data_IF_099002843203
#
_entry.id   IF_099002843203
#
_cell.length_a   1.000
_cell.length_b   1.000
_cell.length_c   1.000
_cell.angle_alpha   90.00
_cell.angle_beta   90.00
_cell.angle_gamma   90.00
#
_symmetry.space_group_name_H-M   'P 1'
#
loop_
_entity.id
_entity.type
_entity.pdbx_description
1 polymer ?
#
# COMPACT_ATOMS: atom_id res chain seq x y z
N UNK A 1 -22.88 -13.08 -25.84
CA UNK A 1 -21.92 -12.12 -25.24
C UNK A 1 -22.13 -12.06 -24.14
N UNK A 2 -21.22 -12.79 -23.07
CA UNK A 2 -20.64 -12.62 -21.57
C UNK A 2 -19.59 -13.10 -21.07
N UNK A 3 -18.77 -12.09 -22.02
CA UNK A 3 -17.44 -11.64 -20.94
C UNK A 3 -17.62 -10.92 -20.11
N UNK A 4 -18.65 -11.11 -18.73
CA UNK A 4 -18.25 -10.56 -17.87
C UNK A 4 -16.74 -10.56 -17.21
N UNK A 5 -16.01 -9.39 -17.40
CA UNK A 5 -15.24 -9.01 -17.00
C UNK A 5 -14.75 -9.78 -15.80
N UNK A 6 -13.88 -10.77 -16.03
CA UNK A 6 -13.66 -11.92 -14.73
C UNK A 6 -12.72 -11.18 -14.69
N UNK A 7 -12.50 -10.58 -13.54
CA UNK A 7 -11.21 -10.46 -12.46
C UNK A 7 -10.62 -10.74 -13.01
N UNK A 8 -8.94 -11.47 -13.36
CA UNK A 8 -8.69 -12.38 -13.24
C UNK A 8 -7.80 -12.24 -11.57
N UNK A 9 -8.13 -12.80 -10.62
CA UNK A 9 -7.69 -12.61 -9.08
C UNK A 9 -5.57 -12.97 -9.95
N UNK A 10 -4.91 -13.02 -10.36
CA UNK A 10 -3.73 -12.66 -10.65
C UNK A 10 -3.63 -11.28 -10.99
N UNK A 11 -4.11 -11.26 -11.98
CA UNK A 11 -4.08 -9.52 -12.54
C UNK A 11 -4.46 -8.76 -11.47
N UNK A 12 -5.18 -8.81 -10.59
CA UNK A 12 -5.30 -8.04 -9.31
C UNK A 12 -4.32 -7.97 -8.07
N UNK A 13 -3.60 -9.45 -8.04
CA UNK A 13 -2.56 -9.60 -7.28
C UNK A 13 -1.38 -8.79 -7.82
N UNK A 14 -1.16 -8.87 -8.95
CA UNK A 14 -0.01 -8.57 -10.11
C UNK A 14 0.29 -7.22 -9.59
N UNK A 15 -1.08 -6.17 -9.65
CA UNK A 15 -1.59 -4.93 -9.79
C UNK A 15 -1.02 -4.33 -8.37
N UNK A 16 -1.82 -5.12 -7.18
CA UNK A 16 -1.84 -4.99 -5.84
C UNK A 16 -0.53 -4.84 -5.81
N UNK A 17 0.67 -5.86 -5.40
CA UNK A 17 1.80 -5.99 -5.53
C UNK A 17 3.04 -5.00 -6.20
N UNK A 18 2.24 -3.82 -7.46
CA UNK A 18 3.70 -3.37 -7.94
C UNK A 18 3.08 -2.49 -7.31
N UNK A 19 1.79 -1.79 -6.56
CA UNK A 19 1.19 -0.82 -5.62
C UNK A 19 2.07 -0.96 -4.24
N UNK A 20 2.57 -1.90 -3.87
CA UNK A 20 2.75 -1.96 -2.52
C UNK A 20 4.37 -1.97 -2.49
N UNK A 21 4.92 -2.72 -3.83
CA UNK A 21 5.94 -2.35 -4.18
C UNK A 21 6.60 -0.79 -4.12
N UNK A 22 5.96 -0.32 -4.80
CA UNK A 22 6.16 0.83 -4.88
C UNK A 22 5.76 1.83 -3.20
N UNK A 23 4.80 1.81 -2.18
CA UNK A 23 5.04 1.84 -1.32
C UNK A 23 6.28 1.76 -0.36
N UNK A 24 6.96 0.61 -0.87
CA UNK A 24 8.27 -0.40 -0.19
C UNK A 24 9.65 0.73 -0.18
N UNK A 25 9.36 0.87 -1.72
CA UNK A 25 10.58 1.80 -2.28
C UNK A 25 10.62 3.64 -1.76
N UNK A 26 9.05 3.86 -1.72
CA UNK A 26 9.17 5.57 -0.69
C UNK A 26 9.67 5.39 0.33
N UNK A 27 8.99 4.57 1.50
CA UNK A 27 9.41 4.44 2.82
C UNK A 27 11.19 3.58 2.92
N UNK A 28 11.83 3.18 1.87
CA UNK A 28 13.12 3.26 1.93
C UNK A 28 13.52 4.42 1.51
N UNK A 29 12.93 5.34 0.38
CA UNK A 29 14.00 6.90 0.41
C UNK A 29 13.86 7.61 1.61
N UNK A 30 12.42 7.26 2.17
CA UNK A 30 12.20 7.99 3.47
C UNK A 30 12.64 8.06 4.17
N UNK A 31 13.40 6.89 4.39
CA UNK A 31 13.99 6.19 5.82
C UNK A 31 15.66 6.81 5.89
N UNK A 32 16.07 6.71 4.25
CA UNK A 32 17.09 7.11 4.27
C UNK A 32 17.34 8.81 3.74
N UNK A 33 16.60 9.08 3.71
CA UNK A 33 16.75 10.98 3.88
C UNK A 33 16.28 11.42 5.83
N UNK A 34 15.49 10.71 6.39
CA UNK A 34 15.28 11.33 7.43
C UNK A 34 16.70 10.88 7.79
N UNK A 35 17.41 9.56 7.71
CA UNK A 35 18.54 9.21 8.61
C UNK A 35 19.87 10.26 7.86
N UNK A 36 19.51 10.69 7.28
CA UNK A 36 20.75 11.64 6.08
C UNK A 36 20.61 13.30 6.95
N UNK A 37 19.55 13.64 7.13
CA UNK A 37 19.06 15.26 8.21
C UNK A 37 19.30 14.75 9.64
N UNK A 38 18.97 14.00 9.95
CA UNK A 38 19.50 13.40 11.74
C UNK A 38 20.63 13.16 11.40
N UNK A 39 21.73 12.91 10.96
CA UNK A 39 23.24 12.95 10.63
C UNK A 39 23.97 14.63 10.52
N UNK A 40 23.43 15.56 9.54
CA UNK A 40 23.58 16.02 9.58
C UNK A 40 23.54 16.81 11.22
N UNK A 41 22.64 16.51 11.70
CA UNK A 41 22.10 17.49 12.96
C UNK A 41 21.91 18.92 12.71
N UNK A 42 21.84 19.91 14.27
CA UNK A 42 21.42 21.06 14.30
C UNK A 42 22.75 21.83 13.44
N UNK A 43 22.79 22.61 11.84
CA UNK A 43 23.86 23.36 11.34
C UNK A 43 23.82 24.84 11.31
N UNK A 44 22.27 25.09 12.07
CA UNK A 44 22.27 26.15 12.55
C UNK A 44 22.71 26.68 14.03
N UNK A 45 23.00 27.54 14.19
CA UNK A 45 23.70 28.63 15.05
C UNK A 45 22.77 28.53 16.53
N UNK A 46 23.21 28.63 17.81
CA UNK A 46 22.24 28.65 19.28
C UNK A 46 21.72 29.64 19.26
N UNK A 47 22.36 30.64 18.24
CA UNK A 47 21.47 32.00 18.56
C UNK A 47 19.72 32.71 18.00
N UNK A 48 19.36 33.52 18.55
CA UNK A 48 17.81 34.21 18.19
C UNK A 48 17.67 33.39 16.82
N UNK A 49 18.50 34.30 16.00
CA UNK A 49 17.82 33.63 14.50
C UNK A 49 17.60 31.61 14.35
N UNK A 50 18.79 31.53 14.58
CA UNK A 50 19.27 30.05 14.61
C UNK A 50 18.20 29.06 15.43
N UNK A 51 17.50 29.60 16.49
CA UNK A 51 16.70 29.10 17.36
C UNK A 51 14.99 28.91 16.33
N UNK A 52 14.92 30.57 16.07
CA UNK A 52 13.81 30.79 15.08
C UNK A 52 13.65 29.95 14.11
N UNK A 53 14.83 29.22 13.17
CA UNK A 53 14.99 28.80 12.11
C UNK A 53 14.70 26.94 12.28
N UNK A 54 15.49 26.95 13.42
CA UNK A 54 15.11 25.44 13.80
C UNK A 54 13.74 25.31 14.25
N UNK A 55 12.97 25.97 14.95
CA UNK A 55 11.36 25.50 15.20
C UNK A 55 10.72 25.47 14.09
N UNK A 56 10.31 26.28 13.06
CA UNK A 56 9.86 26.49 11.77
C UNK A 56 10.27 25.24 11.23
N UNK A 57 11.95 24.73 10.69
CA UNK A 57 12.42 23.57 9.83
C UNK A 57 11.98 22.20 10.52
N UNK A 58 12.02 22.06 11.68
CA UNK A 58 12.05 20.92 12.02
C UNK A 58 10.24 20.78 11.78
N UNK A 59 9.97 21.37 12.61
CA UNK A 59 8.05 21.47 12.64
C UNK A 59 7.38 20.82 10.96
N UNK A 60 8.06 21.90 10.18
CA UNK A 60 7.77 21.94 8.62
C UNK A 60 8.46 19.94 8.25
N UNK A 61 9.78 20.03 8.39
CA UNK A 61 10.13 18.65 8.31
C UNK A 61 9.11 17.43 8.75
N UNK A 62 9.46 17.83 10.07
CA UNK A 62 8.38 16.42 11.06
C UNK A 62 6.49 16.31 10.30
N UNK A 63 6.20 17.89 9.79
CA UNK A 63 4.67 17.16 8.91
C UNK A 63 4.90 16.79 7.54
N UNK A 64 6.19 17.33 7.20
CA UNK A 64 6.49 16.19 5.71
C UNK A 64 6.04 14.90 6.02
N UNK A 65 7.50 14.32 6.67
CA UNK A 65 7.21 13.14 6.81
C UNK A 65 6.36 12.69 7.52
N UNK A 66 5.99 13.09 7.92
CA UNK A 66 4.19 11.95 8.69
C UNK A 66 3.22 12.11 7.20
N UNK A 67 3.40 13.01 6.65
CA UNK A 67 2.19 13.15 5.65
C UNK A 67 2.96 12.28 4.57
N UNK A 68 3.72 11.92 3.88
CA UNK A 68 4.83 10.46 3.27
C UNK A 68 4.64 9.78 3.64
N UNK A 69 4.89 9.08 5.17
CA UNK A 69 4.51 7.84 5.48
C UNK A 69 2.80 7.62 5.60
N UNK A 70 2.00 8.50 6.02
CA UNK A 70 0.89 8.29 5.07
C UNK A 70 0.23 7.74 3.80
N UNK A 71 1.11 8.25 2.86
CA UNK A 71 1.47 7.78 1.43
C UNK A 71 1.82 6.08 1.79
N UNK A 72 2.92 5.83 2.11
CA UNK A 72 3.67 4.74 2.28
C UNK A 72 2.32 3.61 2.69
N UNK A 73 1.55 4.20 4.13
CA UNK A 73 0.83 3.76 4.36
C UNK A 73 -0.60 2.81 3.46
N UNK A 74 -1.10 4.10 3.03
CA UNK A 74 -2.18 3.70 2.53
C UNK A 74 -1.67 2.98 0.47
N UNK A 75 -0.78 2.92 0.21
CA UNK A 75 -0.02 2.09 -0.70
C UNK A 75 0.04 1.14 0.02
N UNK A 76 0.38 0.48 0.94
CA UNK A 76 -0.16 -0.96 1.11
C UNK A 76 -1.40 -1.39 1.65
N UNK A 77 -2.34 -0.41 2.20
CA UNK A 77 -3.79 -0.82 2.14
C UNK A 77 -4.02 -1.35 0.88
N UNK A 78 -3.97 -0.23 -0.26
CA UNK A 78 -4.15 -0.70 -1.60
C UNK A 78 -3.58 -2.03 -2.17
N UNK A 79 -2.41 -2.28 -1.64
CA UNK A 79 -1.82 -3.92 -2.05
C UNK A 79 -2.82 -4.82 -1.01
N UNK A 80 -2.94 -4.92 -0.04
CA UNK A 80 -3.65 -5.64 1.04
C UNK A 80 -5.06 -6.14 0.39
N UNK A 81 -5.94 -4.40 0.32
CA UNK A 81 -7.08 -5.04 0.01
C UNK A 81 -7.40 -5.53 -1.55
N UNK A 82 -6.39 -5.26 -2.32
CA UNK A 82 -6.31 -6.39 -3.51
C UNK A 82 -6.10 -7.92 -3.74
N UNK A 83 -5.55 -8.03 -2.34
CA UNK A 83 -5.14 -9.24 -2.40
C UNK A 83 -6.67 -9.81 -1.88
N UNK A 84 -6.84 -9.18 -0.80
CA UNK A 84 -8.35 -9.86 -0.15
C UNK A 84 -9.47 -10.19 -1.40
N UNK A 85 -9.27 -8.93 -2.47
CA UNK A 85 -10.41 -9.13 -2.99
C UNK A 85 -10.11 -10.46 -4.36
N UNK A 86 -9.22 -10.52 -4.14
CA UNK A 86 -8.24 -12.01 -5.43
C UNK A 86 -8.98 -12.86 -4.56
N UNK A 87 -8.38 -12.86 -3.46
CA UNK A 87 -8.65 -14.18 -2.57
C UNK A 87 -10.25 -14.93 -2.18
N UNK A 88 -10.70 -13.61 -2.08
CA UNK A 88 -12.52 -13.66 -2.20
C UNK A 88 -13.73 -13.92 -3.45
N UNK A 89 -12.81 -13.51 -4.59
CA UNK A 89 -13.22 -14.05 -6.02
C UNK A 89 -13.18 -15.21 -6.18
N UNK A 90 -11.85 -15.67 -5.93
CA UNK A 90 -11.34 -17.50 -5.95
C UNK A 90 -12.25 -18.29 -4.94
N UNK A 91 -12.55 -17.79 -3.81
CA UNK A 91 -13.06 -18.85 -2.60
C UNK A 91 -14.94 -18.32 -3.19
N UNK A 92 -15.45 -17.35 -3.65
CA UNK A 92 -16.66 -17.46 -4.42
C UNK A 92 -16.70 -18.33 -5.61
N UNK A 93 -15.74 -18.15 -6.35
CA UNK A 93 -15.88 -19.42 -7.89
C UNK A 93 -16.19 -20.45 -7.15
N UNK A 94 -14.86 -21.32 -6.55
CA UNK A 94 -15.15 -22.17 -6.08
C UNK A 94 -15.82 -23.03 -5.22
N UNK A 95 -16.84 -22.04 -4.73
CA UNK A 95 -17.94 -22.48 -4.13
C UNK A 95 -19.00 -22.37 -4.70
N UNK A 96 -19.21 -21.37 -5.92
CA UNK A 96 -20.07 -21.93 -6.95
C UNK A 96 -19.75 -23.34 -7.88
N UNK A 97 -18.70 -23.73 -8.34
CA UNK A 97 -18.02 -24.66 -8.92
C UNK A 97 -18.54 -25.85 -8.21
N UNK A 98 -18.95 -25.93 -7.06
CA UNK A 98 -18.81 -27.28 -6.02
C UNK A 98 -20.49 -27.42 -5.71
N UNK A 99 -21.34 -25.96 -5.97
CA UNK A 99 -22.57 -27.02 -5.83
C UNK A 99 -23.42 -26.62 -7.15
N UNK A 100 -22.76 -26.57 -8.17
CA UNK A 100 -23.17 -26.62 -9.58
C UNK A 100 -22.59 -28.39 -9.68
N UNK A 101 -21.44 -29.06 -9.45
CA UNK A 101 -21.04 -29.94 -9.50
C UNK A 101 -22.11 -30.72 -8.88
N UNK A 102 -22.39 -30.55 -7.55
CA UNK A 102 -23.27 -31.64 -6.39
C UNK A 102 -24.77 -31.40 -7.29
N UNK A 103 -25.44 -30.37 -8.25
CA UNK A 103 -26.52 -29.82 -8.68
C UNK A 103 -26.69 -31.09 -10.26
N UNK A 104 -25.35 -31.04 -10.59
CA UNK A 104 -25.38 -32.20 -12.22
C UNK A 104 -25.38 -32.94 -11.60
N UNK A 105 -24.66 -33.67 -10.42
CA UNK A 105 -23.81 -34.96 -10.23
C UNK A 105 -26.00 -35.57 -9.64
N UNK A 106 -26.96 -34.78 -9.36
CA UNK A 106 -28.09 -35.69 -9.10
C UNK A 106 -29.49 -35.68 -9.52
N UNK A 107 -28.51 -35.45 -10.77
CA UNK A 107 -29.88 -35.48 -11.99
C UNK A 107 -29.94 -37.06 -12.70
N UNK A 108 -31.25 -37.41 -12.49
CA UNK A 108 -31.45 -39.10 -13.22
C UNK A 108 -31.36 -38.89 -14.52
N UNK A 109 -31.14 -39.79 -14.85
CA UNK A 109 -31.26 -40.21 -16.29
C UNK A 109 -32.31 -39.68 -17.18
#
# INVERSE_FOLDING_TARGET
>A
MSDQMRMQPEEIRTGGKKIGDSGDDLDQVLTALKSALDGEGECWGGDEAGQTFAKDYTQGRDSVFESLQKVVEALGNIDDNLKATADDTESSDAGSASDIGRSGSGMPS
#
